data_IF_219947559933
#
_entry.id   IF_219947559933
#
_cell.length_a   1.000
_cell.length_b   1.000
_cell.length_c   1.000
_cell.angle_alpha   90.00
_cell.angle_beta   90.00
_cell.angle_gamma   90.00
#
_symmetry.space_group_name_H-M   'P 1'
#
loop_
_entity.id
_entity.type
_entity.pdbx_description
1 polymer ?
#
# COMPACT_ATOMS: atom_id res chain seq x y z
N UNK A 1 6.00 -16.77 3.86
CA UNK A 1 5.96 -15.30 4.00
C UNK A 1 4.88 -14.51 4.55
N UNK A 2 5.37 -13.39 5.43
CA UNK A 2 4.89 -12.55 5.90
C UNK A 2 4.06 -11.94 5.77
N UNK A 3 3.09 -11.51 6.29
CA UNK A 3 2.19 -10.27 5.80
C UNK A 3 1.37 -9.61 7.12
N UNK A 4 1.31 -8.76 6.63
CA UNK A 4 1.13 -7.00 7.39
C UNK A 4 0.11 -6.07 7.12
N UNK A 5 -0.76 -6.14 7.68
CA UNK A 5 -2.07 -4.82 7.44
C UNK A 5 -1.89 -3.55 8.06
N UNK A 6 -1.29 -2.52 7.45
CA UNK A 6 -0.85 -1.30 8.23
C UNK A 6 -2.50 -0.60 8.90
N UNK A 7 -2.37 -0.32 10.46
CA UNK A 7 -3.51 -0.31 10.84
C UNK A 7 -3.30 0.95 11.45
N UNK A 8 -4.07 2.04 11.88
CA UNK A 8 -3.85 3.85 12.56
C UNK A 8 -4.85 3.19 14.28
N UNK A 9 -4.05 2.10 14.87
CA UNK A 9 -4.57 1.84 16.15
C UNK A 9 -5.30 2.58 16.99
N UNK A 10 -4.91 4.04 16.91
CA UNK A 10 -6.23 4.84 17.69
C UNK A 10 -7.30 5.50 17.05
N UNK A 11 -7.22 5.10 15.79
CA UNK A 11 -8.57 4.83 15.37
C UNK A 11 -9.77 3.82 14.91
N UNK A 12 -10.28 3.75 15.79
CA UNK A 12 -11.75 2.32 15.81
C UNK A 12 -12.06 1.97 14.16
N UNK A 13 -12.52 3.01 13.52
CA UNK A 13 -12.54 2.66 12.49
C UNK A 13 -11.70 2.39 11.33
N UNK A 14 -10.58 2.52 11.34
CA UNK A 14 -9.13 1.81 10.46
C UNK A 14 -8.91 0.62 11.43
N UNK A 15 -9.11 0.18 12.80
CA UNK A 15 -9.37 -1.14 13.61
C UNK A 15 -9.90 -2.17 12.64
N UNK A 16 -11.48 -1.53 13.14
CA UNK A 16 -12.20 -2.20 12.21
C UNK A 16 -12.23 -3.03 11.05
N UNK A 17 -12.01 -1.48 10.12
CA UNK A 17 -11.84 -1.93 8.21
C UNK A 17 -10.42 -2.95 8.34
N UNK A 18 -9.22 -3.12 9.29
CA UNK A 18 -8.34 -4.06 8.81
C UNK A 18 -8.44 -5.25 9.44
N UNK A 19 -9.51 -5.35 10.38
CA UNK A 19 -10.51 -6.93 10.90
C UNK A 19 -10.60 -7.51 9.88
N UNK A 20 -11.60 -6.73 9.00
CA UNK A 20 -12.10 -7.01 7.27
C UNK A 20 -10.59 -7.81 6.48
N UNK A 21 -9.85 -6.85 6.27
CA UNK A 21 -8.69 -7.65 5.82
C UNK A 21 -8.02 -8.50 6.36
N UNK A 22 -7.67 -8.75 7.87
CA UNK A 22 -7.46 -10.06 8.26
C UNK A 22 -8.17 -11.12 8.25
N UNK A 23 -9.87 -10.87 8.04
CA UNK A 23 -10.83 -11.85 8.14
C UNK A 23 -11.03 -12.62 6.75
N UNK A 24 -10.30 -11.49 5.60
CA UNK A 24 -10.49 -11.84 4.08
C UNK A 24 -9.46 -13.21 3.73
N UNK A 25 -8.00 -12.30 4.73
CA UNK A 25 -7.15 -13.58 4.40
C UNK A 25 -7.02 -15.07 5.05
N UNK A 26 -7.95 -14.75 6.34
CA UNK A 26 -8.56 -16.43 7.27
C UNK A 26 -9.22 -17.26 5.68
N UNK A 27 -10.22 -16.52 5.11
CA UNK A 27 -10.62 -17.65 4.55
C UNK A 27 -9.47 -18.34 2.93
N UNK A 28 -8.48 -17.72 2.59
CA UNK A 28 -7.01 -18.22 2.24
C UNK A 28 -6.69 -18.73 3.32
N UNK A 29 -6.49 -18.87 4.18
CA UNK A 29 -5.66 -19.66 5.15
C UNK A 29 -4.39 -19.05 5.32
N UNK A 30 -4.49 -17.24 5.25
CA UNK A 30 -3.63 -16.40 5.65
C UNK A 30 -3.88 -15.83 6.71
N UNK A 31 -2.53 -15.83 7.47
CA UNK A 31 -2.23 -14.90 8.79
C UNK A 31 -1.90 -13.93 9.26
N UNK A 32 -2.79 -12.67 8.66
CA UNK A 32 -2.57 -11.34 8.62
C UNK A 32 -1.90 -10.45 10.02
N UNK A 33 -1.04 -10.15 9.97
CA UNK A 33 -0.58 -9.23 11.49
C UNK A 33 -0.83 -7.54 11.14
N UNK A 34 -1.54 -6.86 12.15
CA UNK A 34 -1.95 -5.69 12.68
C UNK A 34 -0.60 -5.08 12.70
N UNK A 35 0.27 -3.90 12.12
CA UNK A 35 1.21 -3.12 11.57
C UNK A 35 0.84 -1.68 12.53
N UNK A 36 1.12 -1.55 13.22
CA UNK A 36 0.59 0.02 13.93
C UNK A 36 1.36 0.54 13.06
N UNK A 37 0.02 1.82 12.49
CA UNK A 37 1.15 2.68 11.32
C UNK A 37 1.11 4.43 12.15
N UNK A 38 2.06 5.07 11.98
CA UNK A 38 1.91 6.11 11.95
C UNK A 38 0.79 6.87 11.88
N UNK A 39 0.86 8.22 12.48
CA UNK A 39 -0.73 8.45 12.29
C UNK A 39 -0.19 10.54 13.08
N UNK A 40 -0.74 11.28 12.59
CA UNK A 40 -0.60 12.87 13.45
C UNK A 40 -0.65 12.91 14.85
N UNK A 41 -1.41 11.88 15.10
CA UNK A 41 -2.49 11.19 16.90
C UNK A 41 -1.15 10.86 17.39
N UNK A 42 -0.34 10.36 17.19
CA UNK A 42 0.63 9.33 17.86
C UNK A 42 1.99 9.58 17.85
N UNK A 43 2.48 10.23 16.51
CA UNK A 43 3.66 11.28 16.19
C UNK A 43 3.79 12.40 15.60
N UNK A 44 4.72 13.29 15.43
CA UNK A 44 5.35 14.18 15.26
C UNK A 44 5.78 13.76 13.53
N UNK A 45 5.00 13.49 12.29
CA UNK A 45 5.50 12.74 11.17
C UNK A 45 6.72 13.55 10.68
N UNK A 46 6.41 14.84 10.92
CA UNK A 46 7.74 15.39 10.27
C UNK A 46 8.95 15.57 10.77
N UNK A 47 9.36 15.29 12.33
CA UNK A 47 10.18 15.04 12.83
C UNK A 47 10.43 13.23 12.40
N UNK A 48 9.95 12.60 12.46
CA UNK A 48 9.87 11.11 12.27
C UNK A 48 10.71 11.08 10.77
N UNK A 49 10.10 11.99 9.73
CA UNK A 49 10.51 11.97 8.62
C UNK A 49 12.26 12.51 8.44
N UNK A 50 12.05 13.87 9.19
CA UNK A 50 13.55 14.10 9.52
C UNK A 50 14.71 13.68 9.32
N UNK A 51 14.10 12.77 10.47
CA UNK A 51 14.96 11.72 11.26
C UNK A 51 15.52 10.99 9.89
N UNK A 52 14.66 10.32 9.28
CA UNK A 52 15.47 9.39 8.28
C UNK A 52 16.16 10.15 7.49
N UNK A 53 15.95 11.77 7.28
CA UNK A 53 16.78 12.31 6.23
C UNK A 53 15.68 12.69 5.24
N UNK A 54 14.86 12.46 4.68
CA UNK A 54 14.35 12.85 3.81
C UNK A 54 13.33 14.43 3.23
N UNK A 55 12.97 14.65 2.26
CA UNK A 55 12.29 15.94 2.14
C UNK A 55 11.01 15.62 2.13
N UNK A 56 10.25 16.68 2.87
CA UNK A 56 9.26 17.15 2.79
C UNK A 56 8.45 17.14 1.32
N UNK A 57 8.90 17.86 0.88
CA UNK A 57 8.69 18.43 -0.95
C UNK A 57 8.04 17.65 -1.49
N UNK A 58 8.56 16.60 -1.93
CA UNK A 58 7.27 15.58 -2.47
C UNK A 58 6.24 15.31 -1.99
N UNK A 59 5.42 15.56 -0.72
CA UNK A 59 4.42 15.32 -0.13
C UNK A 59 3.23 16.68 -0.55
N UNK A 60 3.70 17.77 -1.20
CA UNK A 60 2.94 18.19 -1.29
C UNK A 60 1.99 18.36 -2.40
N UNK A 61 0.76 17.77 -2.36
CA UNK A 61 -0.63 17.65 -2.68
C UNK A 61 -1.69 18.53 -2.85
N UNK A 62 -2.48 18.66 -3.97
CA UNK A 62 -3.44 19.81 -3.41
C UNK A 62 -4.69 19.14 -2.78
N UNK A 63 -4.34 17.43 -3.38
CA UNK A 63 -6.09 16.72 -2.43
C UNK A 63 -6.05 15.97 -1.42
N UNK A 64 -4.80 16.31 -0.79
CA UNK A 64 -4.45 15.21 0.56
C UNK A 64 -3.66 16.52 1.66
N UNK A 65 -3.86 15.58 2.62
CA UNK A 65 -3.43 16.44 3.85
C UNK A 65 -2.34 15.58 3.88
N UNK A 66 -1.06 16.70 3.76
CA UNK A 66 0.06 16.38 3.70
C UNK A 66 0.89 15.48 4.94
N UNK A 67 0.15 15.72 6.23
CA UNK A 67 0.61 15.45 7.82
C UNK A 67 0.59 13.51 7.46
N UNK A 68 -1.01 13.63 6.72
CA UNK A 68 -1.41 12.10 6.96
C UNK A 68 -0.77 11.37 5.49
N UNK A 69 -0.19 12.06 4.27
CA UNK A 69 0.65 11.90 3.57
C UNK A 69 1.71 11.10 4.30
N UNK A 70 2.53 11.96 5.35
CA UNK A 70 3.92 11.81 4.96
C UNK A 70 3.50 10.43 6.06
N UNK A 71 2.85 10.48 7.13
CA UNK A 71 2.57 9.48 7.86
C UNK A 71 2.01 8.18 7.40
N UNK A 72 1.17 7.70 5.89
CA UNK A 72 1.10 6.63 5.25
C UNK A 72 2.60 6.42 5.06
N UNK A 73 3.57 7.21 4.00
CA UNK A 73 4.85 6.77 3.24
C UNK A 73 5.34 6.36 4.88
N UNK A 74 5.54 6.79 6.03
CA UNK A 74 6.14 6.28 7.05
C UNK A 74 5.78 5.10 7.90
N UNK A 75 4.81 4.79 7.51
CA UNK A 75 3.88 3.43 7.43
C UNK A 75 4.43 2.35 6.75
N UNK A 76 3.99 2.52 5.61
CA UNK A 76 5.02 1.42 4.25
C UNK A 76 6.17 2.00 4.40
N UNK A 77 7.24 2.75 4.83
CA UNK A 77 8.71 2.58 4.88
C UNK A 77 9.22 2.04 6.02
N UNK A 78 8.12 1.35 6.87
CA UNK A 78 8.65 0.83 8.69
C UNK A 78 8.58 -0.62 8.24
N UNK A 79 7.53 -1.04 7.34
CA UNK A 79 7.65 -2.16 6.77
C UNK A 79 8.46 -2.62 5.72
N UNK A 80 8.99 -1.75 4.86
CA UNK A 80 10.11 -2.06 4.08
C UNK A 80 11.33 -2.38 4.77
N UNK A 81 11.44 -1.52 5.68
CA UNK A 81 12.68 -1.39 7.31
C UNK A 81 12.19 -3.05 7.82
N UNK A 82 11.26 -3.46 8.18
CA UNK A 82 10.99 -4.68 8.59
C UNK A 82 11.48 -6.02 7.39
N UNK A 83 11.00 -5.77 6.37
CA UNK A 83 11.53 -6.68 5.44
C UNK A 83 13.26 -7.22 5.60
N UNK A 84 13.70 -6.27 5.60
CA UNK A 84 15.08 -6.13 5.65
C UNK A 84 15.43 -6.97 6.87
N UNK A 85 14.92 -6.49 7.78
CA UNK A 85 15.10 -7.06 9.26
C UNK A 85 14.93 -8.49 9.61
N UNK A 86 13.62 -9.12 8.65
CA UNK A 86 13.39 -10.36 8.76
C UNK A 86 14.26 -10.88 7.61
N UNK A 87 14.89 -10.63 6.74
CA UNK A 87 15.59 -11.20 5.45
C UNK A 87 14.36 -12.22 4.50
N UNK A 88 13.59 -11.67 4.67
CA UNK A 88 12.17 -12.77 3.45
C UNK A 88 11.51 -11.66 3.33
N UNK A 89 10.82 -11.93 2.05
CA UNK A 89 9.65 -11.45 1.52
C UNK A 89 8.69 -11.19 2.40
N UNK A 90 7.86 -10.12 2.30
CA UNK A 90 6.74 -9.66 2.65
C UNK A 90 5.54 -8.87 1.75
N UNK A 91 4.07 -9.45 1.92
CA UNK A 91 2.81 -8.71 1.75
C UNK A 91 2.65 -7.36 2.52
N UNK A 92 2.27 -6.61 2.13
CA UNK A 92 2.11 -5.26 3.18
C UNK A 92 -0.01 -4.93 2.02
N UNK A 93 -0.40 -5.09 2.97
CA UNK A 93 -1.86 -4.35 3.25
C UNK A 93 -2.20 -2.91 3.73
N UNK A 94 -3.01 -1.84 3.09
CA UNK A 94 -3.69 -1.47 3.75
C UNK A 94 -4.62 -1.77 4.16
N UNK A 95 -5.63 -1.01 5.14
CA UNK A 95 -6.79 -1.42 6.38
C UNK A 95 -7.59 -1.41 5.48
N UNK A 96 -8.01 -1.20 4.29
CA UNK A 96 -9.10 -0.89 3.47
C UNK A 96 -8.86 -2.21 2.39
N UNK A 97 -7.52 -2.79 2.18
CA UNK A 97 -7.91 -3.85 1.44
C UNK A 97 -8.71 -5.30 1.62
N UNK A 98 -9.37 -5.52 1.00
CA UNK A 98 -9.94 -7.37 1.36
C UNK A 98 -9.77 -8.03 0.10
N UNK A 99 -8.70 -9.54 0.47
CA UNK A 99 -8.91 -10.56 -0.61
C UNK A 99 -9.42 -11.10 -1.32
N UNK A 100 -9.45 -11.09 -2.31
CA UNK A 100 -10.49 -11.73 -3.73
C UNK A 100 -9.95 -12.88 -4.14
N UNK A 101 -8.60 -13.51 -4.43
CA UNK A 101 -7.61 -14.52 -4.68
C UNK A 101 -6.90 -14.97 -3.67
N UNK A 102 -6.01 -15.82 -4.11
CA UNK A 102 -4.78 -16.35 -3.39
C UNK A 102 -3.20 -15.61 -3.71
N UNK A 103 -2.78 -15.51 -3.09
CA UNK A 103 -1.23 -14.67 -3.17
C UNK A 103 -0.40 -15.63 -3.28
N UNK A 104 0.39 -15.11 -4.82
CA UNK A 104 1.17 -16.28 -5.38
C UNK A 104 2.32 -16.52 -4.71
N UNK A 105 2.82 -17.43 -4.87
CA UNK A 105 3.95 -17.54 -4.37
C UNK A 105 5.87 -17.62 -4.74
N UNK A 106 5.27 -17.55 -5.87
CA UNK A 106 6.84 -17.49 -6.86
C UNK A 106 6.85 -15.73 -6.26
N UNK A 107 8.51 -15.92 -6.52
CA UNK A 107 9.14 -14.51 -6.33
C UNK A 107 9.82 -14.17 -7.40
N UNK A 108 9.19 -13.68 -8.53
CA UNK A 108 9.60 -12.56 -10.00
C UNK A 108 9.93 -11.99 -10.30
N UNK A 109 9.20 -10.71 -9.18
CA UNK A 109 9.73 -9.21 -9.22
C UNK A 109 10.08 -9.02 -7.73
N UNK A 110 10.63 -8.02 -7.26
CA UNK A 110 11.38 -7.53 -6.42
C UNK A 110 10.44 -6.90 -5.56
N UNK A 111 9.24 -6.31 -6.25
CA UNK A 111 8.15 -5.08 -5.72
C UNK A 111 6.58 -5.33 -6.79
N UNK A 112 6.02 -6.63 -6.31
CA UNK A 112 5.25 -6.85 -7.19
C UNK A 112 3.57 -5.92 -6.47
N UNK A 113 2.82 -5.65 -7.74
CA UNK A 113 1.30 -5.00 -7.25
C UNK A 113 0.52 -6.40 -7.74
N UNK A 114 -0.12 -6.77 -6.73
CA UNK A 114 -1.22 -7.47 -5.87
C UNK A 114 -3.15 -6.87 -5.93
N UNK A 115 -2.32 -5.69 -5.93
CA UNK A 115 -3.73 -4.75 -5.73
C UNK A 115 -4.64 -4.39 -7.08
N UNK A 116 -5.78 -4.52 -7.29
CA UNK A 116 -6.70 -3.98 -8.12
C UNK A 116 -6.59 -2.42 -8.17
N UNK A 117 -6.38 -1.52 -9.33
CA UNK A 117 -6.20 -0.07 -9.17
C UNK A 117 -7.58 0.20 -8.51
N UNK A 118 -7.42 1.20 -7.47
CA UNK A 118 -8.79 1.76 -6.68
C UNK A 118 -9.06 3.32 -7.35
N UNK A 119 -7.98 3.73 -8.23
CA UNK A 119 -8.60 4.84 -8.54
C UNK A 119 -8.21 5.27 -9.90
N UNK A 120 -9.06 6.06 -10.84
CA UNK A 120 -8.41 6.52 -12.18
C UNK A 120 -8.96 5.62 -13.30
N UNK A 121 -8.69 5.86 -14.56
CA UNK A 121 -8.52 4.79 -15.36
C UNK A 121 -7.45 3.70 -15.38
N UNK A 122 -7.44 2.50 -15.49
CA UNK A 122 -6.60 1.49 -16.00
C UNK A 122 -6.76 0.41 -17.27
N UNK A 123 -5.74 -0.23 -17.13
CA UNK A 123 -5.72 -1.21 -18.30
C UNK A 123 -5.59 -2.57 -17.62
N UNK A 124 -6.61 -3.39 -17.77
CA UNK A 124 -7.00 -4.70 -17.61
C UNK A 124 -5.51 -5.60 -18.01
N UNK A 125 -4.89 -6.40 -17.48
CA UNK A 125 -4.00 -7.37 -18.15
C UNK A 125 -3.98 -8.04 -19.01
N UNK A 126 -3.58 -8.28 -19.86
CA UNK A 126 -4.11 -9.45 -21.14
C UNK A 126 -3.45 -10.77 -21.14
N UNK A 127 -2.82 -10.60 -19.94
CA UNK A 127 -2.21 -12.24 -19.57
C UNK A 127 -2.67 -12.30 -17.97
N UNK A 128 -2.37 -13.93 -17.54
CA UNK A 128 -3.40 -14.43 -16.36
C UNK A 128 -1.28 -14.72 -16.07
N UNK A 129 -1.65 -14.53 -14.57
CA UNK A 129 -0.42 -14.72 -13.76
C UNK A 129 0.54 -13.54 -13.57
N UNK A 130 2.03 -13.37 -13.41
CA UNK A 130 3.13 -12.58 -13.05
C UNK A 130 3.27 -11.92 -14.85
N UNK A 131 3.47 -10.87 -14.75
CA UNK A 131 3.76 -10.05 -15.58
C UNK A 131 4.90 -8.54 -15.20
N UNK A 132 5.42 -7.92 -16.61
CA UNK A 132 5.20 -6.01 -15.90
C UNK A 132 4.04 -5.39 -15.51
N UNK A 133 4.04 -4.41 -15.01
CA UNK A 133 2.82 -3.48 -14.35
C UNK A 133 2.60 -2.84 -15.62
N UNK A 134 1.46 -2.99 -16.16
CA UNK A 134 0.51 -2.35 -17.42
C UNK A 134 -0.43 -1.78 -16.91
N UNK A 135 -0.64 -2.28 -15.72
CA UNK A 135 -2.03 -1.52 -15.39
C UNK A 135 -2.45 -0.01 -15.16
N UNK A 136 -1.30 0.87 -14.61
CA UNK A 136 -1.04 1.71 -14.30
C UNK A 136 0.87 2.19 -14.09
N UNK A 137 1.18 3.15 -14.25
CA UNK A 137 2.66 3.06 -14.02
C UNK A 137 3.18 3.50 -12.89
N UNK A 138 2.29 3.17 -11.96
CA UNK A 138 2.10 3.41 -10.48
C UNK A 138 1.04 2.24 -9.55
N UNK A 139 1.13 2.17 -7.99
CA UNK A 139 0.29 1.61 -7.66
C UNK A 139 -0.63 1.95 -6.92
N UNK A 140 -2.26 2.53 -7.66
CA UNK A 140 -2.95 3.13 -7.27
C UNK A 140 -3.15 2.92 -5.91
N UNK A 141 -3.34 3.44 -5.09
CA UNK A 141 -3.67 3.38 -3.34
C UNK A 141 -3.06 2.72 -2.92
N UNK A 142 -1.65 1.62 -3.54
CA UNK A 142 -0.85 1.05 -2.79
C UNK A 142 -1.18 -0.37 -1.89
N UNK A 143 -2.32 -0.60 -1.75
CA UNK A 143 -3.06 -1.02 -0.69
C UNK A 143 -2.90 -2.54 -0.59
N UNK A 144 -2.06 -3.01 -1.75
CA UNK A 144 -1.64 -4.54 -1.68
C UNK A 144 -0.74 -4.88 -2.44
N UNK A 145 0.65 -5.13 -1.91
CA UNK A 145 1.76 -5.19 -3.01
C UNK A 145 2.62 -6.71 -2.16
N UNK A 146 3.41 -6.90 -3.11
CA UNK A 146 4.71 -7.87 -1.90
C UNK A 146 6.02 -7.15 -2.36
N UNK A 147 6.64 -7.23 -1.48
CA UNK A 147 8.36 -7.08 -1.68
C UNK A 147 9.22 -7.88 -1.45
N UNK A 148 10.41 -8.03 -2.07
CA UNK A 148 11.69 -8.47 -1.21
C UNK A 148 12.63 -8.03 -0.31
N UNK A 149 13.64 -8.24 0.05
CA UNK A 149 14.38 -7.38 0.79
C UNK A 149 14.95 -6.40 0.00
N UNK A 150 15.28 -6.86 -1.46
CA UNK A 150 16.20 -6.31 -2.11
C UNK A 150 15.01 -5.15 -2.57
N UNK A 151 13.66 -4.99 -2.70
CA UNK A 151 13.05 -4.47 -3.33
C UNK A 151 12.49 -3.20 -2.25
N UNK A 152 12.81 -3.89 -1.19
CA UNK A 152 12.96 -2.95 -0.02
C UNK A 152 13.82 -1.58 0.26
N UNK A 153 15.13 -2.64 -0.15
CA UNK A 153 16.19 -1.72 0.18
C UNK A 153 16.43 -0.57 -0.85
N UNK A 154 15.55 -1.22 -2.25
CA UNK A 154 15.63 -0.17 -3.52
C UNK A 154 14.53 1.03 -3.27
N UNK A 155 13.30 0.51 -2.73
CA UNK A 155 12.57 1.57 -2.53
C UNK A 155 13.17 2.29 -1.10
N UNK A 156 14.00 2.06 -0.29
CA UNK A 156 14.68 3.09 0.69
C UNK A 156 15.35 3.84 0.35
N UNK A 157 16.44 3.40 -0.49
CA UNK A 157 17.77 4.05 -1.12
C UNK A 157 17.03 5.24 -2.62
N UNK A 158 15.72 5.08 -2.91
CA UNK A 158 15.12 5.67 -3.81
C UNK A 158 14.56 7.05 -2.49
N UNK A 159 13.95 6.61 -1.72
CA UNK A 159 13.55 7.79 -0.43
C UNK A 159 14.23 8.88 -0.48
N UNK A 160 15.71 8.46 -0.21
CA UNK A 160 16.85 9.89 -0.22
C UNK A 160 17.00 10.37 -1.29
N UNK A 161 16.37 10.32 -2.32
CA UNK A 161 16.25 11.47 -3.37
C UNK A 161 15.08 11.79 -3.74
N UNK A 162 13.36 11.13 -3.82
CA UNK A 162 12.42 11.65 -3.94
C UNK A 162 11.42 10.88 -3.08
N UNK A 163 11.47 11.07 -1.68
CA UNK A 163 10.21 10.53 -1.03
C UNK A 163 8.70 11.10 -1.51
N UNK A 164 8.11 10.81 -1.13
CA UNK A 164 6.30 11.38 -1.61
C UNK A 164 5.24 9.85 -1.20
N UNK A 165 4.18 10.69 -1.36
CA UNK A 165 3.10 9.77 -1.56
C UNK A 165 3.50 8.45 -1.69
N UNK A 166 3.18 7.30 -1.16
CA UNK A 166 3.46 5.48 -1.18
C UNK A 166 2.81 5.97 -2.82
N UNK A 167 1.86 5.68 -3.14
CA UNK A 167 0.90 5.12 -4.26
C UNK A 167 1.39 5.62 -5.41
N UNK A 168 2.06 6.89 -5.44
CA UNK A 168 2.93 7.48 -7.00
C UNK A 168 4.15 7.69 -6.82
N UNK A 169 4.98 7.34 -5.13
CA UNK A 169 6.36 7.24 -5.31
C UNK A 169 6.48 6.28 -5.91
N UNK A 170 5.83 4.69 -5.64
CA UNK A 170 5.94 3.07 -6.39
C UNK A 170 5.76 3.15 -7.60
N UNK A 171 6.80 4.09 -8.41
CA UNK A 171 6.81 3.86 -9.95
C UNK A 171 7.33 3.37 -11.07
N UNK A 172 7.38 3.28 -12.23
CA UNK A 172 7.53 2.45 -12.92
C UNK A 172 8.82 3.12 -13.72
N UNK A 173 9.13 4.45 -13.67
CA UNK A 173 9.84 5.19 -14.15
C UNK A 173 11.31 5.24 -12.52
N UNK A 174 10.88 4.52 -11.89
CA UNK A 174 12.02 4.28 -10.37
C UNK A 174 12.06 3.29 -10.70
N UNK A 175 11.36 2.25 -10.62
CA UNK A 175 11.43 0.85 -9.88
C UNK A 175 11.51 -0.47 -11.30
N UNK A 176 11.61 -1.24 -11.61
CA UNK A 176 10.94 -2.57 -12.48
C UNK A 176 10.11 -2.76 -11.70
N UNK A 177 8.56 -2.85 -11.96
CA UNK A 177 7.62 -3.07 -11.21
C UNK A 177 7.27 -4.43 -11.67
N UNK A 178 6.29 -5.28 -11.05
CA UNK A 178 5.84 -6.52 -11.38
C UNK A 178 4.87 -6.18 -11.17
N UNK A 179 3.70 -6.67 -11.80
CA UNK A 179 1.94 -6.97 -11.59
C UNK A 179 1.26 -8.51 -11.84
N UNK A 180 0.87 -8.58 -10.76
CA UNK A 180 -0.38 -9.89 -10.42
C UNK A 180 -1.60 -10.22 -11.11
N UNK A 181 -1.80 -11.05 -12.14
CA UNK A 181 -3.48 -10.77 -12.25
C UNK A 181 -3.85 -12.28 -12.90
N UNK A 182 -5.20 -12.63 -11.95
CA UNK A 182 -6.33 -12.02 -11.83
C UNK A 182 -5.55 -11.14 -10.02
N UNK A 183 -6.01 -9.74 -10.06
CA UNK A 183 -5.50 -9.04 -8.56
C UNK A 183 -6.14 -9.85 -7.70
N UNK A 184 -5.16 -9.68 -6.29
CA UNK A 184 -5.14 -10.51 -5.42
C UNK A 184 -6.26 -9.91 -4.33
N UNK A 185 -6.41 -8.74 -4.38
CA UNK A 185 -6.82 -7.61 -3.27
C UNK A 185 -7.87 -6.74 -4.00
N UNK A 186 -8.95 -5.95 -3.76
CA UNK A 186 -8.93 -4.75 -3.71
C UNK A 186 -9.17 -4.03 -2.77
N UNK A 187 -9.40 -2.64 -2.49
CA UNK A 187 -10.19 -1.74 -1.78
C UNK A 187 -10.89 -1.38 -1.81
N UNK A 188 -11.74 -1.83 -0.68
CA UNK A 188 -13.38 -1.84 -0.32
C UNK A 188 -13.99 -0.85 0.70
N UNK A 189 -12.94 0.53 1.03
CA UNK A 189 -13.65 1.34 1.71
C UNK A 189 -13.86 2.41 1.10
N UNK A 190 -14.73 3.45 1.29
CA UNK A 190 -14.45 4.57 0.88
C UNK A 190 -13.74 5.56 2.03
N UNK A 191 -13.71 5.37 3.68
CA UNK A 191 -13.28 6.02 4.31
C UNK A 191 -11.26 5.77 4.04
N UNK A 192 -11.31 7.47 4.26
CA UNK A 192 -9.69 7.84 3.59
C UNK A 192 -9.18 9.06 4.92
N UNK A 193 -8.25 8.55 5.04
CA UNK A 193 -7.00 9.59 6.36
C UNK A 193 -6.82 10.72 5.80
N UNK A 194 -5.84 10.16 4.41
CA UNK A 194 -5.67 10.79 3.55
C UNK A 194 -6.10 12.33 2.59
N UNK A 195 -7.14 11.82 2.15
CA UNK A 195 -7.93 12.94 1.51
C UNK A 195 -8.32 13.61 1.80
N UNK A 196 -8.77 15.18 1.87
CA UNK A 196 -9.09 16.54 2.36
C UNK A 196 -10.70 15.91 2.49
N UNK A 197 -11.34 15.32 1.60
CA UNK A 197 -12.50 14.74 1.76
C UNK A 197 -12.93 13.30 1.73
N UNK A 198 -13.53 12.57 2.14
CA UNK A 198 -14.42 11.47 2.02
C UNK A 198 -14.50 11.54 0.36
N UNK A 199 -14.11 10.26 -0.09
CA UNK A 199 -14.09 9.98 -1.55
C UNK A 199 -14.14 11.00 -2.60
N UNK A 200 -13.61 12.29 -2.19
CA UNK A 200 -13.59 13.38 -2.52
C UNK A 200 -13.23 13.62 -4.09
N UNK A 201 -11.77 13.15 -4.86
CA UNK A 201 -11.36 13.85 -5.64
C UNK A 201 -11.01 12.21 -6.95
N UNK A 202 -10.16 11.59 -5.80
CA UNK A 202 -10.18 9.91 -6.98
C UNK A 202 -11.48 9.55 -7.06
N UNK A 203 -11.46 9.16 -7.73
CA UNK A 203 -12.90 8.46 -8.51
C UNK A 203 -12.28 6.76 -8.12
N UNK A 204 -12.89 6.18 -7.01
CA UNK A 204 -12.62 5.10 -6.76
C UNK A 204 -13.57 4.14 -7.80
N UNK A 205 -13.10 2.89 -7.76
CA UNK A 205 -13.21 1.95 -8.85
C UNK A 205 -13.84 0.57 -7.92
N UNK A 206 -14.65 0.89 -7.30
CA UNK A 206 -15.75 -0.03 -6.74
C UNK A 206 -16.68 -0.09 -7.80
N UNK A 207 -17.14 -1.75 -7.76
CA UNK A 207 -18.42 -1.77 -8.57
C UNK A 207 -19.85 -1.23 -7.53
N UNK A 208 -20.67 -1.44 -8.40
CA UNK A 208 -22.16 -0.96 -7.65
C UNK A 208 -22.62 -1.40 -6.55
N UNK A 209 -21.99 -2.87 -6.73
CA UNK A 209 -22.54 -3.93 -5.52
C UNK A 209 -21.63 -3.83 -4.11
N UNK A 210 -20.68 -2.75 -4.33
CA UNK A 210 -20.06 -2.57 -3.00
C UNK A 210 -20.67 -2.80 -2.14
N UNK A 211 -20.25 -3.70 -0.84
CA UNK A 211 -20.74 -3.55 0.39
C UNK A 211 -19.34 -3.93 1.76
N UNK A 212 -20.13 -2.77 2.33
CA UNK A 212 -18.85 -2.60 3.81
C UNK A 212 -19.40 -4.11 4.36
N UNK A 213 -18.69 -5.08 4.97
CA UNK A 213 -18.50 -6.55 5.41
C UNK A 213 -18.37 -5.91 7.02
#
# INVERSE_FOLDING_TARGET
MKMFVITIMENERSVQVADRCVKSGLVFGYKIEKHPAYSPQNCDVYKELDKLGYDKKGFSEVYSRMDNCIAGFLSHHSLWQKCLDLNEPIVIFEHDAVLINDVPNLVLFDILNLGKPSYGKFKTPSYIGYGSLISKPYFPGAHAYRITPKGAADLINEAQLSAGPTDVYIHSSKFTLGEFYPWVAEARDSFTTIQRKEGCWAKHNYGETYEII
#
